data_IF_993697812235
#
_entry.id   IF_993697812235
#
_cell.length_a   1.000
_cell.length_b   1.000
_cell.length_c   1.000
_cell.angle_alpha   90.00
_cell.angle_beta   90.00
_cell.angle_gamma   90.00
#
_symmetry.space_group_name_H-M   'P 1'
#
loop_
_entity.id
_entity.type
_entity.pdbx_description
1 polymer ?
#
# COMPACT_ATOMS: atom_id res chain seq x y z
N UNK A 1 -59.31 21.35 28.88
CA UNK A 1 -60.27 22.03 28.54
C UNK A 1 -60.40 23.51 29.11
N UNK A 2 -60.36 24.51 28.55
CA UNK A 2 -60.36 25.77 28.86
C UNK A 2 -58.65 26.26 29.06
N UNK A 3 -58.77 27.59 27.92
CA UNK A 3 -58.34 28.43 28.43
C UNK A 3 -59.12 29.64 28.55
N UNK A 4 -58.74 30.75 29.20
CA UNK A 4 -59.19 32.08 28.25
C UNK A 4 -57.66 32.84 28.30
N UNK A 5 -57.81 34.00 27.43
CA UNK A 5 -56.39 34.63 27.29
C UNK A 5 -56.27 35.98 27.48
N UNK A 6 -55.07 36.74 27.57
CA UNK A 6 -54.46 38.02 26.81
C UNK A 6 -53.39 37.77 26.69
N UNK A 7 -53.05 38.79 25.75
CA UNK A 7 -53.70 40.20 25.29
C UNK A 7 -52.40 40.97 24.79
N UNK A 8 -52.39 40.98 23.58
CA UNK A 8 -52.01 42.07 22.41
C UNK A 8 -50.28 42.32 22.81
N UNK A 9 -49.87 42.54 21.72
CA UNK A 9 -48.84 43.73 20.69
C UNK A 9 -48.74 43.27 19.43
N UNK A 10 -49.05 44.17 18.68
CA UNK A 10 -48.80 44.40 17.26
C UNK A 10 -47.71 44.51 16.31
N UNK A 11 -47.33 43.57 15.58
CA UNK A 11 -46.27 43.74 14.45
C UNK A 11 -47.05 43.20 13.33
N UNK A 12 -47.27 44.18 11.83
CA UNK A 12 -47.76 44.54 11.00
C UNK A 12 -46.55 43.92 10.00
N UNK A 13 -47.00 43.26 9.05
CA UNK A 13 -46.62 42.17 8.15
C UNK A 13 -45.03 43.15 7.10
N UNK A 14 -43.83 42.73 7.54
CA UNK A 14 -42.83 42.95 6.55
C UNK A 14 -42.92 42.43 5.49
N UNK A 15 -43.54 43.19 3.88
CA UNK A 15 -43.44 43.01 2.18
C UNK A 15 -42.36 42.31 1.96
N UNK A 16 -42.24 41.19 1.28
CA UNK A 16 -41.29 40.84 0.73
C UNK A 16 -40.33 41.58 -0.56
N UNK A 17 -39.20 41.43 -0.41
CA UNK A 17 -38.51 42.47 -1.70
C UNK A 17 -38.63 41.86 -2.89
N UNK A 18 -38.50 42.96 -3.76
CA UNK A 18 -38.53 42.56 -5.51
C UNK A 18 -37.53 41.46 -5.80
N UNK A 19 -38.03 40.75 -6.93
CA UNK A 19 -36.90 40.05 -7.79
C UNK A 19 -36.30 40.84 -9.27
N UNK A 20 -35.17 40.95 -8.62
CA UNK A 20 -34.55 41.86 -9.68
C UNK A 20 -33.03 41.12 -9.93
N UNK A 21 -33.59 40.40 -11.29
CA UNK A 21 -32.14 39.56 -11.69
C UNK A 21 -30.99 40.46 -12.49
N UNK A 22 -29.29 40.81 -12.08
CA UNK A 22 -28.69 41.32 -12.61
C UNK A 22 -28.61 41.39 -14.23
N UNK A 23 -28.21 41.82 -15.35
CA UNK A 23 -27.80 42.04 -16.34
C UNK A 23 -26.87 41.00 -16.80
N UNK A 24 -27.33 40.13 -17.65
CA UNK A 24 -25.73 38.86 -18.77
C UNK A 24 -25.35 40.19 -19.52
N UNK A 25 -24.39 39.87 -18.94
CA UNK A 25 -23.38 40.28 -19.79
C UNK A 25 -22.41 39.19 -20.65
N UNK A 26 -22.73 39.27 -21.82
CA UNK A 26 -22.39 38.36 -23.05
C UNK A 26 -20.82 38.79 -22.84
N UNK A 27 -20.00 37.39 -22.27
CA UNK A 27 -18.95 37.25 -22.31
C UNK A 27 -18.53 36.16 -23.73
N UNK A 28 -18.07 36.77 -24.41
CA UNK A 28 -17.64 35.98 -25.50
C UNK A 28 -16.26 34.92 -24.89
N UNK A 29 -17.39 34.18 -25.17
CA UNK A 29 -16.37 32.12 -24.97
C UNK A 29 -15.19 32.64 -26.17
N UNK A 30 -14.13 32.97 -25.69
CA UNK A 30 -13.16 32.13 -26.40
C UNK A 30 -12.41 30.74 -26.36
N UNK A 31 -13.00 30.05 -27.22
CA UNK A 31 -12.44 28.50 -26.65
C UNK A 31 -11.00 28.53 -27.71
N UNK A 32 -10.07 28.38 -26.61
CA UNK A 32 -8.41 28.15 -26.86
C UNK A 32 -8.28 26.57 -26.98
N UNK A 33 -8.67 26.43 -28.28
CA UNK A 33 -8.18 25.15 -28.82
C UNK A 33 -6.88 25.12 -28.79
N UNK A 34 -6.58 23.98 -27.50
CA UNK A 34 -5.11 23.49 -27.70
C UNK A 34 -4.97 22.67 -29.08
N UNK A 35 -4.54 23.03 -29.95
CA UNK A 35 -3.83 21.88 -31.13
C UNK A 35 -2.66 21.14 -30.73
N UNK A 36 -2.92 20.04 -30.59
CA UNK A 36 -2.22 18.71 -30.42
C UNK A 36 -1.64 18.68 -31.61
N UNK A 37 -0.49 18.46 -32.10
CA UNK A 37 0.61 18.20 -33.65
C UNK A 37 0.27 16.49 -33.53
N UNK A 38 -0.79 16.38 -34.54
CA UNK A 38 -1.15 15.23 -35.01
C UNK A 38 -0.25 14.61 -35.56
N UNK A 39 0.42 13.53 -34.96
CA UNK A 39 1.42 12.79 -36.18
C UNK A 39 0.68 12.42 -36.99
N UNK A 40 1.68 11.82 -37.90
CA UNK A 40 0.84 11.21 -39.15
C UNK A 40 0.90 9.97 -38.41
N UNK A 41 -0.66 9.30 -39.18
CA UNK A 41 -0.66 7.70 -39.12
C UNK A 41 0.49 6.95 -39.68
N UNK A 42 1.26 6.20 -39.39
CA UNK A 42 1.84 5.23 -40.06
C UNK A 42 0.47 3.86 -40.45
N UNK A 43 0.24 3.58 -41.37
CA UNK A 43 -0.44 2.79 -42.13
C UNK A 43 0.78 1.52 -41.85
N UNK A 44 0.60 0.52 -41.10
CA UNK A 44 1.28 -1.22 -41.07
C UNK A 44 -0.06 -1.70 -41.28
N UNK A 45 -0.32 -2.02 -42.49
CA UNK A 45 -1.19 -2.92 -42.78
C UNK A 45 -0.17 -4.37 -43.45
N UNK A 46 -0.07 -5.37 -42.88
CA UNK A 46 0.85 -6.37 -43.15
C UNK A 46 0.97 -7.51 -42.48
N UNK A 47 0.74 -8.48 -43.06
CA UNK A 47 0.30 -10.07 -42.45
C UNK A 47 1.92 -11.03 -41.78
N UNK A 48 1.24 -10.48 -40.70
CA UNK A 48 2.56 -11.37 -40.00
C UNK A 48 1.90 -12.02 -38.40
N UNK A 49 0.76 -12.84 -38.37
CA UNK A 49 -0.17 -13.93 -37.37
C UNK A 49 1.17 -14.42 -36.80
N UNK A 50 2.25 -14.95 -37.47
CA UNK A 50 3.52 -16.33 -36.82
C UNK A 50 4.41 -15.36 -36.46
N UNK A 51 4.62 -14.11 -36.52
CA UNK A 51 5.90 -13.52 -36.00
C UNK A 51 5.87 -12.62 -34.63
N UNK A 52 4.00 -12.32 -34.09
CA UNK A 52 4.03 -11.51 -33.32
C UNK A 52 3.89 -12.41 -31.95
N UNK A 53 3.97 -13.71 -32.05
CA UNK A 53 3.92 -14.73 -31.06
C UNK A 53 5.80 -14.72 -30.82
N UNK A 54 6.35 -14.62 -31.63
CA UNK A 54 7.79 -14.42 -31.12
C UNK A 54 8.62 -13.26 -30.09
N UNK A 55 7.48 -11.91 -29.87
CA UNK A 55 8.31 -10.77 -29.65
C UNK A 55 7.75 -10.69 -28.52
N UNK A 56 7.03 -11.43 -27.85
CA UNK A 56 6.55 -11.45 -26.68
C UNK A 56 7.80 -12.06 -25.47
N UNK A 57 8.68 -12.25 -25.95
CA UNK A 57 9.85 -12.27 -24.96
C UNK A 57 10.07 -11.43 -24.38
N UNK A 58 10.11 -10.99 -23.19
CA UNK A 58 10.75 -10.14 -22.35
C UNK A 58 11.75 -9.33 -23.17
N UNK A 59 11.93 -8.43 -22.95
CA UNK A 59 13.09 -7.16 -23.21
C UNK A 59 14.00 -7.72 -22.06
N UNK A 60 15.26 -8.29 -22.54
CA UNK A 60 15.98 -8.32 -21.46
C UNK A 60 16.49 -6.92 -21.37
N UNK A 61 16.25 -6.31 -20.05
CA UNK A 61 16.62 -5.04 -19.29
C UNK A 61 17.89 -5.30 -19.40
N UNK A 62 18.70 -4.27 -19.95
CA UNK A 62 19.97 -4.13 -19.85
C UNK A 62 20.38 -4.20 -18.35
N UNK A 63 21.32 -4.77 -17.97
CA UNK A 63 21.69 -4.40 -16.69
C UNK A 63 22.32 -2.99 -16.13
N UNK A 64 21.98 -2.68 -15.05
CA UNK A 64 23.07 -1.69 -15.08
C UNK A 64 24.74 -1.58 -14.74
N UNK A 65 25.74 -0.96 -15.17
CA UNK A 65 26.62 -1.20 -14.83
C UNK A 65 26.87 -1.39 -13.48
N UNK A 66 27.98 -2.72 -13.00
CA UNK A 66 27.99 -3.18 -12.05
C UNK A 66 28.70 -1.88 -10.80
N UNK A 67 29.28 -1.12 -11.27
CA UNK A 67 30.08 0.45 -10.31
C UNK A 67 29.07 0.94 -10.18
N UNK A 68 27.98 1.31 -10.59
CA UNK A 68 26.51 2.59 -10.53
C UNK A 68 26.01 1.83 -9.17
N UNK A 69 25.53 0.67 -9.64
CA UNK A 69 24.82 -0.63 -8.61
C UNK A 69 25.48 -0.05 -7.11
N UNK A 70 27.04 -0.39 -7.12
CA UNK A 70 27.30 -0.34 -6.07
C UNK A 70 27.56 1.10 -4.92
N UNK A 71 27.25 2.21 -5.60
CA UNK A 71 27.44 3.37 -5.27
C UNK A 71 25.89 3.78 -4.70
N UNK A 72 24.83 3.50 -5.29
CA UNK A 72 23.30 3.71 -5.73
C UNK A 72 22.87 2.85 -3.79
N UNK A 73 23.41 0.97 -3.80
CA UNK A 73 23.61 0.46 -2.78
C UNK A 73 23.73 1.24 -1.43
N UNK A 74 24.95 2.00 -1.68
CA UNK A 74 25.29 2.55 -0.48
C UNK A 74 24.63 3.82 0.35
N UNK A 75 24.03 4.70 -1.43
CA UNK A 75 23.20 5.74 -0.73
C UNK A 75 21.84 5.10 -0.15
N UNK A 76 21.33 3.58 -0.97
CA UNK A 76 19.99 3.19 -0.49
C UNK A 76 19.52 2.45 0.78
N UNK A 77 20.68 2.41 1.54
CA UNK A 77 21.03 1.00 2.46
C UNK A 77 19.96 1.46 3.28
N UNK A 78 19.82 3.12 3.70
CA UNK A 78 19.15 3.67 4.92
C UNK A 78 17.23 2.77 4.71
N UNK A 79 17.13 3.34 3.33
CA UNK A 79 15.98 2.70 2.89
C UNK A 79 15.21 1.34 3.85
N UNK A 80 16.07 -0.10 3.38
CA UNK A 80 16.10 -1.25 3.82
C UNK A 80 16.19 -1.36 5.19
N UNK A 81 17.09 -0.39 5.56
CA UNK A 81 17.04 -0.35 7.41
C UNK A 81 16.19 0.25 8.36
N UNK A 82 15.35 1.40 7.24
CA UNK A 82 14.31 1.84 7.81
C UNK A 82 12.90 0.73 7.84
N UNK A 83 12.94 0.28 6.41
CA UNK A 83 11.91 -0.99 6.48
C UNK A 83 12.04 -2.23 7.70
N UNK A 84 13.41 -2.38 7.45
CA UNK A 84 13.23 -3.55 8.29
C UNK A 84 13.21 -3.30 10.34
N UNK A 85 13.44 -1.81 10.16
CA UNK A 85 13.25 -1.43 11.84
C UNK A 85 11.78 -1.20 12.09
N UNK A 86 11.22 -0.40 11.10
CA UNK A 86 9.76 0.08 11.23
C UNK A 86 8.58 -1.03 10.74
N UNK A 87 9.06 -2.07 10.06
CA UNK A 87 8.00 -2.89 9.82
C UNK A 87 6.81 -3.67 10.73
N UNK A 88 7.69 -4.39 11.81
CA UNK A 88 6.94 -4.53 12.98
C UNK A 88 6.20 -3.80 13.39
N UNK A 89 6.48 -2.82 13.81
CA UNK A 89 4.87 -2.15 14.21
C UNK A 89 3.70 -1.89 13.97
N UNK A 90 3.76 -2.16 11.98
CA UNK A 90 2.76 -1.85 11.37
C UNK A 90 2.26 -3.62 10.96
N UNK A 91 2.99 -4.13 10.73
CA UNK A 91 2.53 -6.09 10.11
C UNK A 91 1.59 -6.47 11.21
N UNK A 92 2.19 -6.18 12.99
CA UNK A 92 1.42 -6.75 13.84
C UNK A 92 -0.07 -7.39 13.31
N UNK A 93 -0.31 -5.74 13.16
CA UNK A 93 -2.06 -5.64 12.71
C UNK A 93 -2.45 -6.94 11.91
N UNK A 94 -2.13 -7.26 11.32
CA UNK A 94 -2.40 -8.64 10.23
C UNK A 94 -2.78 -10.09 11.40
N UNK A 95 -2.03 -10.19 12.31
CA UNK A 95 -2.29 -11.47 12.80
C UNK A 95 -2.60 -10.87 14.38
N UNK A 96 -2.88 -9.71 14.83
CA UNK A 96 -3.69 -9.35 16.04
C UNK A 96 -4.61 -10.20 16.64
N UNK A 97 -5.06 -10.94 17.42
CA UNK A 97 -6.14 -11.41 17.82
C UNK A 97 -7.50 -10.30 17.81
N UNK A 98 -7.20 -9.27 17.87
CA UNK A 98 -8.07 -8.30 18.21
C UNK A 98 -8.72 -8.12 16.75
N UNK A 99 -8.03 -8.27 15.39
CA UNK A 99 -8.60 -8.30 14.75
C UNK A 99 -9.94 -9.17 14.18
N UNK A 100 -10.01 -10.47 14.94
CA UNK A 100 -11.38 -11.12 14.21
C UNK A 100 -12.61 -10.10 14.99
N UNK A 101 -12.33 -9.86 15.76
CA UNK A 101 -13.76 -9.19 17.21
C UNK A 101 -13.98 -7.74 16.37
N UNK A 102 -12.89 -6.97 16.09
CA UNK A 102 -13.35 -5.63 15.53
C UNK A 102 -14.00 -5.60 14.23
N UNK A 103 -13.26 -6.67 13.31
CA UNK A 103 -13.84 -6.77 12.00
C UNK A 103 -15.27 -7.27 11.99
N UNK A 104 -15.40 -8.29 13.02
CA UNK A 104 -16.80 -8.91 12.67
C UNK A 104 -18.21 -7.72 13.24
N UNK A 105 -17.74 -6.93 14.12
CA UNK A 105 -18.56 -6.07 14.68
C UNK A 105 -19.12 -4.80 13.43
N UNK A 106 -17.82 -4.76 12.76
CA UNK A 106 -18.36 -4.03 11.35
C UNK A 106 -18.55 -5.00 10.26
N UNK A 107 -19.46 -5.97 10.34
CA UNK A 107 -19.83 -6.95 9.21
C UNK A 107 -18.73 -7.74 8.33
N UNK A 108 -17.69 -7.91 9.06
CA UNK A 108 -16.45 -8.70 8.16
C UNK A 108 -16.42 -9.93 8.99
N UNK A 109 -17.01 -10.96 8.47
CA UNK A 109 -17.33 -12.36 9.67
C UNK A 109 -16.15 -12.84 8.84
N UNK A 110 -15.43 -13.15 7.76
CA UNK A 110 -15.17 -13.84 6.94
C UNK A 110 -13.20 -13.50 7.15
N UNK A 111 -12.38 -13.94 8.28
CA UNK A 111 -10.94 -13.79 8.44
C UNK A 111 -10.31 -13.46 6.82
N UNK A 112 -11.02 -14.32 5.77
CA UNK A 112 -10.05 -14.21 4.57
C UNK A 112 -10.55 -12.51 4.20
N UNK A 113 -11.23 -11.75 4.62
CA UNK A 113 -11.86 -10.43 3.67
C UNK A 113 -11.19 -9.62 4.50
N UNK A 114 -10.46 -10.12 5.83
CA UNK A 114 -10.13 -9.20 6.37
C UNK A 114 -8.60 -7.90 6.25
N UNK A 115 -7.92 -8.93 5.48
CA UNK A 115 -6.53 -8.66 4.93
C UNK A 115 -7.19 -7.04 3.91
N UNK A 116 -8.13 -7.75 3.16
CA UNK A 116 -8.33 -7.64 1.92
C UNK A 116 -9.21 -5.94 2.15
N UNK A 117 -10.00 -6.00 2.73
CA UNK A 117 -10.69 -4.78 3.45
C UNK A 117 -10.28 -3.85 3.90
N UNK A 118 -9.38 -4.09 5.20
CA UNK A 118 -8.49 -3.50 6.22
C UNK A 118 -7.57 -2.33 5.25
N UNK A 119 -7.20 -3.03 4.08
CA UNK A 119 -5.98 -2.43 3.41
C UNK A 119 -6.57 -1.25 2.11
N UNK A 120 -8.02 -1.57 1.62
CA UNK A 120 -8.25 -0.91 0.89
C UNK A 120 -9.17 -0.46 0.80
N UNK A 121 -9.93 -0.35 2.08
CA UNK A 121 -10.92 0.72 2.40
C UNK A 121 -10.65 2.00 2.32
N UNK A 122 -9.07 2.87 2.76
CA UNK A 122 -9.05 4.10 2.48
C UNK A 122 -9.10 4.14 0.73
N UNK A 123 -8.83 3.55 -0.24
CA UNK A 123 -9.38 3.64 -1.34
C UNK A 123 -10.69 4.06 -1.54
N UNK A 124 -11.74 3.66 -0.69
CA UNK A 124 -13.00 4.26 -0.86
C UNK A 124 -13.75 2.14 -1.53
N UNK A 125 -14.98 2.49 -1.83
CA UNK A 125 -15.57 0.88 -1.64
C UNK A 125 -15.14 0.75 -2.82
N UNK A 126 -13.62 0.24 -3.88
CA UNK A 126 -13.24 0.33 -5.07
C UNK A 126 -13.85 -1.39 -5.41
N UNK A 127 -13.87 -1.52 -6.59
CA UNK A 127 -14.31 -2.61 -7.21
C UNK A 127 -13.09 -3.58 -6.71
N UNK A 128 -13.59 -5.15 -7.26
CA UNK A 128 -12.52 -6.49 -6.88
C UNK A 128 -11.13 -6.22 -8.18
N UNK A 129 -11.67 -5.38 -8.93
CA UNK A 129 -10.57 -5.14 -10.20
C UNK A 129 -9.43 -4.01 -9.63
N UNK A 130 -9.93 -3.41 -9.02
CA UNK A 130 -9.30 -2.42 -8.67
C UNK A 130 -8.01 -2.94 -7.60
N UNK A 131 -8.67 -3.68 -6.38
CA UNK A 131 -8.42 -4.04 -5.80
C UNK A 131 -6.96 -5.49 -6.15
N UNK A 132 -7.50 -6.11 -6.89
CA UNK A 132 -6.55 -6.66 -7.74
C UNK A 132 -5.12 -6.37 -8.38
N UNK A 133 -5.55 -5.14 -9.15
CA UNK A 133 -4.68 -4.73 -9.75
C UNK A 133 -3.55 -4.05 -8.47
N UNK A 134 -3.89 -3.43 -7.81
CA UNK A 134 -3.32 -2.69 -6.53
C UNK A 134 -2.47 -4.10 -5.41
N UNK A 135 -3.58 -4.75 -4.82
CA UNK A 135 -3.02 -6.27 -4.24
C UNK A 135 -2.04 -6.93 -5.34
N UNK A 136 -1.43 -6.36 -6.06
CA UNK A 136 0.13 -6.73 -6.62
C UNK A 136 -0.40 -8.37 -6.60
N UNK A 137 -0.07 -8.99 -5.56
CA UNK A 137 0.53 -10.38 -4.96
C UNK A 137 -0.75 -11.54 -5.34
N UNK A 138 -1.81 -10.94 -4.89
CA UNK A 138 -2.86 -11.51 -5.02
C UNK A 138 -3.41 -12.53 -6.21
N UNK A 139 -4.16 -13.65 -6.31
CA UNK A 139 -4.57 -14.24 -7.02
C UNK A 139 -6.07 -13.03 -7.29
N UNK A 140 -6.28 -13.35 -8.81
CA UNK A 140 -7.82 -12.35 -8.90
C UNK A 140 -8.99 -13.23 -8.31
N UNK A 141 -9.25 -14.85 -8.68
CA UNK A 141 -10.31 -15.53 -7.91
C UNK A 141 -10.42 -15.32 -6.12
N UNK A 142 -8.94 -15.23 -5.52
CA UNK A 142 -8.98 -15.14 -3.88
C UNK A 142 -9.51 -13.17 -3.85
N UNK A 143 -8.87 -12.79 -4.68
CA UNK A 143 -9.67 -11.16 -4.40
C UNK A 143 -11.69 -11.29 -4.27
N UNK A 144 -11.78 -11.63 -5.89
CA UNK A 144 -13.21 -11.29 -6.36
C UNK A 144 -14.51 -12.62 -5.34
N UNK A 145 -13.36 -13.35 -4.81
CA UNK A 145 -13.75 -14.11 -3.40
C UNK A 145 -14.26 -13.22 -2.16
N UNK A 146 -13.62 -12.20 -2.23
CA UNK A 146 -14.34 -11.47 -0.70
C UNK A 146 -14.32 -10.01 -0.80
N UNK A 147 -13.82 -9.17 -1.56
CA UNK A 147 -13.88 -7.76 -1.92
C UNK A 147 -15.46 -7.37 -2.01
N UNK A 148 -16.20 -8.06 -3.05
CA UNK A 148 -17.88 -7.51 -3.49
C UNK A 148 -18.75 -7.75 -1.42
N UNK A 149 -18.53 -8.63 -1.27
CA UNK A 149 -19.16 -9.02 0.48
C UNK A 149 -18.68 -7.49 0.73
N UNK A 150 -17.19 -7.26 0.89
CA UNK A 150 -16.66 -6.49 2.18
C UNK A 150 -18.03 -5.50 2.06
N UNK A 151 -17.66 -5.06 0.31
CA UNK A 151 -18.81 -3.65 0.53
C UNK A 151 -20.47 -3.40 0.19
N UNK A 152 -21.23 -5.08 0.35
CA UNK A 152 -22.55 -5.09 0.76
C UNK A 152 -22.88 -5.19 2.14
N UNK A 153 -21.53 -5.62 3.02
CA UNK A 153 -21.86 -5.25 4.56
C UNK A 153 -21.14 -4.29 5.43
N UNK A 154 -20.81 -3.39 4.89
CA UNK A 154 -19.83 -2.53 5.66
C UNK A 154 -19.10 -1.65 4.69
N UNK A 155 -18.92 -0.34 4.99
CA UNK A 155 -18.90 1.21 4.85
C UNK A 155 -16.82 1.15 4.99
N UNK A 156 -16.73 1.43 3.66
CA UNK A 156 -15.05 1.73 3.88
C UNK A 156 -14.47 2.86 5.04
N UNK A 157 -15.28 3.38 5.57
CA UNK A 157 -14.85 4.48 6.81
C UNK A 157 -15.36 3.50 8.25
N UNK A 158 -16.19 2.50 8.18
CA UNK A 158 -16.98 1.93 9.30
C UNK A 158 -15.18 0.93 9.68
N UNK A 159 -14.83 0.47 8.17
CA UNK A 159 -13.70 -0.47 7.89
C UNK A 159 -11.95 0.12 8.42
N UNK A 160 -11.85 1.29 8.30
CA UNK A 160 -10.56 2.15 8.86
C UNK A 160 -10.95 2.51 9.82
N UNK A 161 -11.85 3.23 10.73
CA UNK A 161 -12.33 2.65 12.38
C UNK A 161 -12.09 1.60 12.56
N UNK A 162 -12.48 0.47 12.81
CA UNK A 162 -12.03 -0.97 13.29
C UNK A 162 -10.01 -0.98 12.91
N UNK A 163 -10.15 -0.68 11.63
CA UNK A 163 -8.84 -1.19 11.55
C UNK A 163 -7.73 -0.21 12.88
N UNK A 164 -7.95 1.10 12.95
CA UNK A 164 -7.42 1.87 14.09
C UNK A 164 -7.70 1.31 15.62
N UNK A 165 -8.87 0.75 15.54
CA UNK A 165 -9.18 0.13 16.97
C UNK A 165 -8.53 -1.13 17.66
N UNK A 166 -7.93 -1.63 16.30
CA UNK A 166 -7.19 -3.35 15.86
C UNK A 166 -5.76 -2.70 16.74
N UNK A 167 -5.34 -1.59 16.30
CA UNK A 167 -3.98 -0.96 16.23
C UNK A 167 -3.99 -0.51 17.65
N UNK A 168 -4.55 0.33 18.15
CA UNK A 168 -4.86 0.82 19.10
C UNK A 168 -4.70 -0.30 20.33
N UNK A 169 -5.64 -1.33 19.72
CA UNK A 169 -5.66 -2.53 21.47
C UNK A 169 -4.64 -3.46 21.73
N UNK A 170 -3.71 -3.68 20.49
CA UNK A 170 -3.03 -4.42 19.95
C UNK A 170 -1.59 -3.87 20.34
N UNK A 171 -1.69 -2.54 19.97
CA UNK A 171 -0.12 -1.76 20.68
C UNK A 171 -0.20 -1.27 21.96
N UNK A 172 -1.14 -1.50 22.66
CA UNK A 172 -1.22 -1.04 24.09
C UNK A 172 -1.31 -2.35 25.13
N UNK A 173 -1.52 -3.54 24.44
CA UNK A 173 -0.89 -4.86 24.85
C UNK A 173 0.05 -5.56 24.51
N UNK A 174 0.62 -4.75 23.65
CA UNK A 174 2.19 -5.32 23.59
C UNK A 174 3.50 -4.11 23.74
N UNK A 175 3.41 -3.15 23.91
CA UNK A 175 4.02 -1.87 24.34
C UNK A 175 3.69 -1.65 25.78
N UNK A 176 2.43 -2.10 26.32
CA UNK A 176 2.28 -1.06 27.48
C UNK A 176 2.50 0.02 27.80
N UNK A 177 3.01 0.33 28.71
CA UNK A 177 2.80 2.08 29.08
C UNK A 177 4.45 3.09 28.11
N UNK A 178 4.88 2.46 27.27
CA UNK A 178 5.69 2.77 26.05
C UNK A 178 5.07 3.38 25.22
N UNK A 179 3.84 3.52 25.39
CA UNK A 179 3.07 3.88 24.35
C UNK A 179 2.63 5.63 24.50
N UNK A 180 2.53 5.97 25.90
CA UNK A 180 2.66 7.11 26.33
C UNK A 180 3.66 7.95 26.94
N UNK A 181 4.77 7.37 26.14
CA UNK A 181 6.30 8.08 26.44
C UNK A 181 6.67 9.27 25.17
N UNK A 182 7.17 9.72 25.70
CA UNK A 182 7.74 11.32 24.83
C UNK A 182 8.79 11.03 24.19
N UNK A 183 9.21 9.64 24.20
CA UNK A 183 9.84 9.08 23.04
C UNK A 183 8.93 8.60 21.64
N UNK A 184 7.63 8.39 22.44
CA UNK A 184 6.56 8.08 21.11
C UNK A 184 6.30 8.95 20.23
N UNK A 185 5.77 10.10 21.36
CA UNK A 185 5.31 11.21 20.43
C UNK A 185 6.35 11.95 19.04
N UNK A 186 7.76 11.83 20.26
CA UNK A 186 8.81 11.97 19.56
C UNK A 186 9.11 11.35 17.94
N UNK A 187 8.60 10.34 18.22
CA UNK A 187 9.04 9.12 16.62
C UNK A 187 8.09 9.40 15.98
N UNK A 188 6.63 9.52 16.45
CA UNK A 188 5.80 9.67 15.46
C UNK A 188 5.61 11.31 14.76
N UNK A 189 5.87 12.19 15.22
CA UNK A 189 6.48 13.28 14.37
C UNK A 189 7.16 13.48 13.73
N UNK A 190 8.57 12.38 13.81
CA UNK A 190 9.28 12.23 12.66
C UNK A 190 9.11 11.71 11.61
N UNK A 191 8.33 10.49 11.84
CA UNK A 191 8.24 9.34 10.81
C UNK A 191 6.56 9.96 10.24
N UNK A 192 5.69 10.57 10.97
CA UNK A 192 5.06 12.07 9.75
C UNK A 192 5.39 12.83 9.06
N UNK A 193 6.79 13.36 8.89
CA UNK A 193 7.51 14.23 8.81
C UNK A 193 7.79 13.70 7.65
N UNK A 194 8.36 12.60 7.63
CA UNK A 194 8.71 11.52 6.66
C UNK A 194 7.73 11.06 5.45
N UNK A 195 6.39 10.93 5.94
CA UNK A 195 5.43 10.15 5.53
C UNK A 195 5.15 11.29 4.45
N UNK A 196 4.93 12.76 4.88
CA UNK A 196 4.35 13.63 4.15
C UNK A 196 5.52 14.20 3.23
N UNK A 197 6.48 14.22 2.85
CA UNK A 197 7.56 13.79 1.96
C UNK A 197 7.57 12.59 0.73
N UNK A 198 6.23 11.70 1.15
CA UNK A 198 6.37 10.61 -0.04
C UNK A 198 5.33 11.53 -1.02
N UNK A 199 6.21 11.23 -2.07
CA UNK A 199 5.03 11.86 -3.63
C UNK A 199 4.49 11.02 -3.70
N UNK A 200 2.94 11.21 -4.33
CA UNK A 200 1.94 9.95 -4.45
C UNK A 200 1.87 9.50 -5.88
N UNK A 201 2.01 10.14 -6.77
CA UNK A 201 2.36 10.05 -8.26
C UNK A 201 2.33 8.18 -8.06
N UNK A 202 1.57 7.79 -9.35
CA UNK A 202 1.76 6.33 -9.20
C UNK A 202 1.62 5.27 -7.94
N UNK A 203 1.54 5.58 -6.61
CA UNK A 203 0.93 5.24 -5.51
C UNK A 203 -0.47 5.18 -5.41
N UNK A 204 -1.42 4.41 -5.62
CA UNK A 204 -2.60 4.33 -5.41
C UNK A 204 -2.96 3.94 -3.66
N UNK A 205 -2.12 3.18 -3.55
CA UNK A 205 -2.07 2.62 -2.15
C UNK A 205 -1.63 3.55 -0.67
N UNK A 206 -0.27 4.27 -1.38
CA UNK A 206 -0.04 5.31 -0.27
C UNK A 206 -1.04 6.11 -0.29
N UNK A 207 -1.19 6.74 -1.51
CA UNK A 207 -2.40 8.17 -1.78
C UNK A 207 -3.25 8.04 -1.08
N UNK A 208 -4.21 6.86 -1.72
CA UNK A 208 -5.61 6.52 -0.49
C UNK A 208 -5.35 6.51 1.04
N UNK A 209 -3.91 5.84 1.39
CA UNK A 209 -3.91 6.05 3.29
C UNK A 209 -3.83 7.55 3.51
N UNK A 210 -3.00 8.64 3.26
CA UNK A 210 -2.28 9.53 2.90
C UNK A 210 -3.59 10.46 2.56
N UNK A 211 -4.47 10.74 2.26
CA UNK A 211 -5.91 10.92 2.56
C UNK A 211 -6.41 11.05 3.79
N UNK A 212 -6.41 10.42 4.66
CA UNK A 212 -7.01 10.03 5.96
C UNK A 212 -5.70 10.85 7.07
N UNK A 213 -6.72 11.65 7.97
CA UNK A 213 -5.71 12.57 8.60
C UNK A 213 -5.38 11.20 10.49
N UNK A 214 -4.33 11.98 10.30
CA UNK A 214 -3.18 11.16 11.12
C UNK A 214 -3.97 11.18 12.89
N UNK A 215 -4.15 10.12 13.56
CA UNK A 215 -4.61 10.08 14.82
C UNK A 215 -3.91 10.97 15.80
N UNK A 216 -4.66 11.27 16.83
CA UNK A 216 -3.94 12.26 17.64
C UNK A 216 -3.15 11.29 18.76
N UNK A 217 -3.74 10.34 18.75
CA UNK A 217 -2.87 9.20 20.06
C UNK A 217 -1.14 8.85 19.49
N UNK A 218 -0.01 9.16 19.88
CA UNK A 218 1.05 9.59 19.60
C UNK A 218 1.26 8.06 18.79
N UNK A 219 1.10 6.56 19.57
CA UNK A 219 1.15 5.31 19.07
C UNK A 219 0.63 4.73 17.70
N UNK A 220 -0.87 5.50 17.76
CA UNK A 220 -1.30 5.55 16.51
C UNK A 220 -0.78 6.34 15.23
N UNK A 221 -0.65 7.80 15.92
CA UNK A 221 0.15 8.60 14.92
C UNK A 221 1.04 7.65 14.50
N UNK A 222 2.22 7.25 14.70
CA UNK A 222 3.37 6.76 14.71
C UNK A 222 2.84 4.73 13.55
N UNK A 223 2.17 4.51 14.46
CA UNK A 223 1.57 3.43 13.31
C UNK A 223 0.73 3.93 11.90
N UNK A 224 -0.10 4.76 11.90
CA UNK A 224 -0.37 5.79 10.80
C UNK A 224 0.60 6.07 9.71
N UNK A 225 1.89 6.99 10.23
CA UNK A 225 3.15 6.78 9.47
C UNK A 225 4.00 6.05 8.98
N UNK A 226 3.98 4.52 9.60
CA UNK A 226 4.68 3.53 8.91
C UNK A 226 3.89 2.63 8.36
N UNK A 227 2.25 2.79 8.51
CA UNK A 227 1.70 2.68 7.26
C UNK A 227 1.96 3.45 6.24
N UNK A 228 1.60 4.87 6.17
CA UNK A 228 2.22 4.98 4.48
C UNK A 228 3.48 5.12 4.30
N UNK A 229 4.92 5.23 5.43
CA UNK A 229 5.98 4.54 4.29
C UNK A 229 5.51 3.07 3.92
N UNK A 230 5.10 2.37 4.53
CA UNK A 230 5.42 1.03 4.20
C UNK A 230 4.46 0.71 2.67
N UNK A 231 2.78 1.64 2.51
CA UNK A 231 2.56 1.50 1.67
C UNK A 231 3.31 2.46 0.22
N UNK A 232 3.70 3.40 0.59
CA UNK A 232 4.67 4.02 -0.41
C UNK A 232 5.56 2.95 -1.12
N UNK A 233 6.54 2.94 -0.13
CA UNK A 233 7.40 1.73 -0.69
C UNK A 233 7.07 0.20 -1.65
N UNK A 234 5.69 -0.25 -0.78
CA UNK A 234 4.69 -1.36 -1.69
C UNK A 234 4.58 -0.78 -2.75
N UNK A 235 3.93 0.53 -2.90
CA UNK A 235 3.46 0.75 -4.77
C UNK A 235 5.04 0.85 -5.50
N UNK A 236 5.94 1.41 -5.03
CA UNK A 236 7.09 0.85 -5.35
C UNK A 236 8.08 0.20 -6.13
N UNK A 237 7.70 -1.05 -5.34
CA UNK A 237 8.14 -2.52 -5.50
C UNK A 237 7.50 -2.88 -7.03
N UNK A 238 5.78 -2.93 -6.64
CA UNK A 238 5.09 -3.58 -7.62
C UNK A 238 5.52 -2.35 -8.74
N UNK A 239 5.70 -1.57 -8.74
CA UNK A 239 6.35 -0.56 -10.02
C UNK A 239 7.53 -1.51 -10.48
N UNK A 240 8.77 -1.57 -9.56
CA UNK A 240 10.00 -2.41 -10.36
C UNK A 240 9.42 -3.86 -11.21
N UNK A 241 8.80 -4.52 -10.70
CA UNK A 241 8.01 -5.97 -10.89
C UNK A 241 7.72 -5.74 -11.95
N UNK A 242 6.57 -4.43 -12.41
CA UNK A 242 6.13 -4.03 -13.61
C UNK A 242 6.73 -4.39 -14.41
N UNK A 243 8.19 -3.32 -14.31
CA UNK A 243 8.84 -2.73 -15.16
C UNK A 243 9.76 -3.99 -16.07
N UNK A 244 9.56 -4.67 -14.83
CA UNK A 244 10.57 -6.18 -15.15
C UNK A 244 9.89 -6.85 -15.81
N UNK A 245 8.55 -6.82 -15.95
CA UNK A 245 7.92 -7.75 -16.63
C UNK A 245 7.55 -9.11 -15.57
N UNK A 246 7.73 -9.47 -14.33
CA UNK A 246 7.78 -10.01 -13.50
C UNK A 246 6.77 -10.16 -12.61
N UNK A 247 5.75 -11.32 -13.25
CA UNK A 247 4.10 -11.38 -12.83
C UNK A 247 4.10 -11.75 -11.11
N UNK A 248 3.04 -11.76 -10.65
CA UNK A 248 2.86 -12.42 -9.12
C UNK A 248 3.21 -13.17 -8.48
N UNK A 249 3.61 -14.81 -9.27
CA UNK A 249 3.66 -15.82 -8.71
C UNK A 249 5.16 -15.98 -8.70
N UNK A 250 5.84 -15.72 -10.31
CA UNK A 250 6.93 -15.42 -10.40
C UNK A 250 7.88 -14.94 -8.82
N UNK A 251 7.10 -13.52 -9.04
CA UNK A 251 7.90 -12.84 -8.21
C UNK A 251 7.77 -13.49 -6.96
N UNK A 252 6.82 -14.11 -6.67
CA UNK A 252 6.47 -15.16 -4.93
C UNK A 252 7.52 -16.35 -4.98
N UNK A 253 7.46 -17.08 -5.85
CA UNK A 253 8.43 -18.12 -6.35
C UNK A 253 10.26 -18.05 -6.42
N UNK A 254 10.58 -16.68 -6.35
CA UNK A 254 11.62 -16.45 -6.32
C UNK A 254 12.11 -15.68 -5.25
N UNK A 255 10.89 -14.88 -4.32
CA UNK A 255 11.25 -14.92 -3.44
C UNK A 255 11.25 -15.95 -2.05
N UNK A 256 10.21 -17.01 -2.57
CA UNK A 256 10.65 -18.14 -1.56
C UNK A 256 11.64 -18.90 -1.36
N UNK A 257 12.59 -18.57 -3.06
CA UNK A 257 13.75 -19.36 -3.50
C UNK A 257 15.26 -19.04 -2.76
N UNK A 258 15.02 -17.31 -2.57
CA UNK A 258 15.77 -16.50 -1.69
C UNK A 258 16.52 -17.00 -0.19
N UNK A 259 17.07 -16.92 0.13
CA UNK A 259 18.06 -16.90 1.24
C UNK A 259 17.15 -16.78 3.06
N UNK A 260 16.45 -17.10 3.15
CA UNK A 260 15.70 -16.08 4.66
C UNK A 260 14.45 -15.24 3.59
N UNK A 261 13.66 -16.28 2.52
CA UNK A 261 12.65 -15.72 2.00
C UNK A 261 11.90 -16.29 2.43
N UNK A 262 10.47 -15.85 1.79
CA UNK A 262 9.00 -16.44 2.60
C UNK A 262 8.90 -17.66 2.32
N UNK A 263 8.19 -18.26 3.37
CA UNK A 263 7.70 -19.35 3.22
C UNK A 263 6.47 -19.59 2.35
N UNK A 264 7.08 -20.58 1.05
CA UNK A 264 6.33 -20.80 0.24
C UNK A 264 4.95 -21.09 0.24
N UNK A 265 4.51 -22.46 1.38
CA UNK A 265 3.22 -22.93 1.86
C UNK A 265 2.49 -22.03 1.99
N UNK A 266 2.38 -21.01 3.04
CA UNK A 266 2.29 -19.74 3.56
C UNK A 266 1.41 -18.99 2.83
N UNK A 267 2.75 -18.35 1.45
CA UNK A 267 2.57 -17.72 0.55
C UNK A 267 1.62 -18.02 -0.43
N UNK A 268 1.36 -19.29 -0.70
CA UNK A 268 0.54 -20.11 -1.75
C UNK A 268 -0.56 -19.75 -1.17
N UNK A 269 -0.90 -20.09 0.31
CA UNK A 269 -1.98 -20.36 1.02
C UNK A 269 -2.85 -18.66 1.17
N UNK A 270 -1.62 -18.02 1.63
CA UNK A 270 -2.11 -16.25 1.72
C UNK A 270 -2.52 -15.78 0.12
N UNK A 271 -2.02 -15.87 -0.67
CA UNK A 271 -2.19 -15.23 -2.06
C UNK A 271 -3.48 -16.13 -3.05
N UNK A 272 -3.50 -17.13 -2.74
CA UNK A 272 -4.53 -18.22 -2.95
C UNK A 272 -4.44 -18.24 -4.65
N UNK A 273 -2.73 -18.52 -4.93
CA UNK A 273 -2.48 -19.17 -6.07
C UNK A 273 -2.78 -20.82 -6.35
N UNK A 274 -2.88 -21.53 -7.55
CA UNK A 274 -3.10 -22.38 -7.80
C UNK A 274 -1.73 -23.55 -7.63
N UNK A 275 -1.48 -24.71 -7.42
CA UNK A 275 0.14 -25.33 -7.79
C UNK A 275 0.47 -25.53 -9.16
N UNK A 276 -0.72 -25.28 -9.93
CA UNK A 276 -0.19 -25.13 -12.07
C UNK A 276 0.64 -23.97 -11.67
N UNK A 277 0.24 -22.34 -11.00
CA UNK A 277 0.49 -21.51 -11.41
C UNK A 277 1.91 -21.09 -10.59
N UNK A 278 2.16 -21.91 -9.57
CA UNK A 278 3.36 -22.18 -9.25
C UNK A 278 4.36 -23.01 -9.78
N UNK A 279 4.01 -23.91 -10.27
CA UNK A 279 4.79 -24.54 -11.16
C UNK A 279 5.02 -24.27 -12.63
N UNK A 280 4.35 -23.17 -13.00
CA UNK A 280 4.19 -22.27 -14.20
C UNK A 280 5.66 -21.21 -13.92
N UNK A 281 5.78 -20.75 -12.68
CA UNK A 281 6.35 -19.43 -11.89
C UNK A 281 8.01 -20.58 -11.67
N UNK A 282 7.99 -21.40 -11.66
CA UNK A 282 9.10 -21.90 -11.36
C UNK A 282 9.74 -22.60 -12.66
N UNK A 283 8.86 -22.73 -13.45
CA UNK A 283 9.64 -22.86 -15.00
C UNK A 283 10.20 -22.02 -15.27
N UNK A 284 9.12 -20.39 -15.43
CA UNK A 284 9.51 -19.29 -15.41
C UNK A 284 11.15 -19.06 -15.14
N UNK A 285 11.17 -18.99 -13.58
CA UNK A 285 12.65 -18.96 -13.54
C UNK A 285 13.51 -19.59 -13.98
N UNK A 286 13.49 -20.90 -13.89
CA UNK A 286 14.45 -22.03 -14.28
C UNK A 286 14.71 -21.11 -16.09
N UNK A 287 14.14 -20.61 -17.19
CA UNK A 287 13.92 -20.23 -18.26
C UNK A 287 14.85 -18.93 -18.26
N UNK A 288 14.44 -18.58 -17.29
CA UNK A 288 15.49 -16.71 -17.06
C UNK A 288 16.82 -17.32 -16.31
N UNK A 289 16.89 -18.19 -16.48
CA UNK A 289 18.48 -18.75 -15.69
C UNK A 289 18.49 -18.24 -14.30
N UNK A 290 17.16 -17.80 -13.39
CA UNK A 290 17.98 -17.53 -12.48
C UNK A 290 17.94 -18.72 -10.90
N UNK A 291 17.10 -19.61 -11.17
CA UNK A 291 17.01 -20.87 -10.45
C UNK A 291 17.54 -22.00 -11.29
N UNK A 292 18.16 -22.94 -10.56
CA UNK A 292 18.68 -24.47 -10.74
C UNK A 292 18.01 -25.52 -11.21
N UNK A 293 18.14 -26.28 -11.69
CA UNK A 293 17.07 -27.60 -11.60
C UNK A 293 16.51 -28.07 -10.37
N UNK A 294 17.40 -27.49 -9.18
CA UNK A 294 16.90 -28.18 -7.66
C UNK A 294 16.38 -27.38 -7.15
N UNK A 295 16.03 -25.92 -7.82
CA UNK A 295 14.78 -24.85 -7.53
C UNK A 295 15.89 -24.04 -6.77
N UNK A 296 17.34 -24.25 -6.14
CA UNK A 296 17.85 -23.06 -5.83
C UNK A 296 18.22 -21.84 -6.82
N UNK A 297 18.86 -20.43 -6.40
CA UNK A 297 19.03 -19.63 -6.80
C UNK A 297 20.59 -19.69 -7.63
N UNK A 298 20.55 -19.27 -8.99
CA UNK A 298 22.01 -18.88 -9.40
C UNK A 298 22.47 -18.05 -9.19
N UNK A 299 23.84 -17.64 -9.25
CA UNK A 299 24.57 -16.29 -9.23
C UNK A 299 23.53 -15.44 -10.17
N UNK A 300 22.88 -15.71 -11.07
CA UNK A 300 22.42 -14.56 -11.96
C UNK A 300 20.90 -14.41 -11.07
N UNK A 301 20.09 -15.09 -10.79
CA UNK A 301 18.93 -14.75 -10.15
C UNK A 301 19.54 -14.01 -8.63
N UNK A 302 20.25 -14.03 -7.56
CA UNK A 302 20.85 -13.55 -6.76
C UNK A 302 21.48 -12.14 -7.19
N UNK A 303 21.75 -12.16 -8.33
CA UNK A 303 22.60 -10.84 -8.81
C UNK A 303 20.80 -10.13 -9.37
N UNK A 304 20.26 -10.24 -10.43
CA UNK A 304 19.03 -9.77 -10.18
C UNK A 304 17.58 -9.93 -9.27
N UNK A 305 17.79 -10.22 -8.14
CA UNK A 305 17.39 -10.16 -7.10
C UNK A 305 17.61 -8.51 -6.27
N UNK A 306 18.65 -8.75 -6.22
CA UNK A 306 19.30 -7.49 -5.60
C UNK A 306 19.56 -5.83 -6.43
N UNK A 307 19.23 -6.00 -7.96
CA UNK A 307 18.88 -5.08 -8.43
C UNK A 307 17.59 -4.92 -8.64
N UNK A 308 16.53 -5.84 -8.53
CA UNK A 308 15.18 -5.32 -8.07
C UNK A 308 15.09 -4.60 -7.00
N UNK A 309 15.29 -5.18 -5.49
CA UNK A 309 15.07 -4.68 -4.46
C UNK A 309 15.92 -3.21 -4.78
N UNK A 310 17.13 -2.95 -5.08
CA UNK A 310 17.77 -1.85 -5.24
C UNK A 310 16.99 -0.66 -6.15
N UNK A 311 16.33 -0.89 -6.93
CA UNK A 311 15.48 -0.46 -7.64
C UNK A 311 13.94 -0.09 -6.54
N UNK A 312 13.70 -1.00 -5.91
CA UNK A 312 12.62 -0.92 -4.79
C UNK A 312 12.98 0.19 -3.75
N UNK A 313 13.79 0.08 -3.46
CA UNK A 313 15.35 0.92 -2.08
C UNK A 313 15.10 2.18 -3.20
N UNK A 314 15.64 2.66 -4.21
CA UNK A 314 15.40 3.78 -4.74
C UNK A 314 14.41 4.55 -4.96
N UNK A 315 13.18 3.78 -5.44
CA UNK A 315 11.78 3.99 -5.47
C UNK A 315 10.98 4.63 -4.21
N UNK A 316 12.23 4.42 -2.90
CA UNK A 316 11.31 4.72 -1.82
C UNK A 316 12.32 5.52 -0.96
N UNK A 317 13.00 6.19 -1.50
CA UNK A 317 14.43 7.57 -0.71
C UNK A 317 13.86 8.13 -0.35
N UNK A 318 13.12 9.11 -0.87
CA UNK A 318 12.13 10.48 -0.48
C UNK A 318 11.85 11.02 0.74
N UNK A 319 11.33 10.28 1.60
CA UNK A 319 11.21 9.85 3.20
C UNK A 319 12.49 10.30 3.61
N UNK A 320 13.48 9.82 3.29
CA UNK A 320 14.64 9.59 4.04
C UNK A 320 15.47 10.37 4.16
N UNK A 321 15.57 11.16 2.63
CA UNK A 321 16.57 12.40 2.15
C UNK A 321 15.66 13.17 2.56
N UNK A 322 14.44 13.42 3.35
CA UNK A 322 13.43 14.76 3.67
C UNK A 322 14.48 15.00 4.78
N UNK A 323 14.16 14.02 6.00
CA UNK A 323 14.38 13.97 7.27
C UNK A 323 16.31 13.85 7.48
N UNK A 324 16.79 13.58 6.68
CA UNK A 324 18.27 13.14 6.58
C UNK A 324 18.35 12.15 7.50
N UNK A 325 20.31 11.52 7.44
CA UNK A 325 20.72 10.69 8.23
C UNK A 325 20.39 10.63 9.60
N UNK A 326 21.11 11.66 10.44
CA UNK A 326 20.89 11.50 11.56
C UNK A 326 19.63 11.78 12.35
N UNK A 327 18.49 12.18 11.43
CA UNK A 327 16.87 11.71 12.27
C UNK A 327 16.30 10.15 11.48
N UNK A 328 17.21 9.58 10.44
CA UNK A 328 16.66 8.10 10.19
C UNK A 328 17.21 7.24 11.04
N UNK A 329 18.43 7.88 11.71
CA UNK A 329 19.44 7.01 12.70
C UNK A 329 19.04 6.91 14.00
N UNK A 330 18.09 8.01 14.27
CA UNK A 330 17.36 8.24 15.55
C UNK A 330 16.42 7.70 15.83
N UNK A 331 15.30 7.76 14.64
CA UNK A 331 13.85 7.25 14.39
C UNK A 331 14.56 5.69 14.68
N UNK A 332 15.12 4.93 13.79
CA UNK A 332 15.39 3.48 14.54
C UNK A 332 16.15 3.53 15.26
N UNK A 333 16.72 4.08 16.20
CA UNK A 333 17.44 3.59 17.71
C UNK A 333 15.96 3.70 18.74
N UNK A 334 15.43 4.83 18.40
CA UNK A 334 14.31 5.06 19.07
C UNK A 334 13.02 3.83 19.01
N UNK A 335 12.87 3.36 17.68
CA UNK A 335 11.58 2.66 17.15
C UNK A 335 12.36 0.92 17.94
N UNK A 336 13.61 0.48 17.79
CA UNK A 336 14.35 -0.41 18.05
C UNK A 336 13.50 -1.72 19.14
N UNK A 337 13.55 -0.90 19.98
CA UNK A 337 13.11 -1.33 21.26
C UNK A 337 11.70 -1.71 21.28
N UNK A 338 11.08 -1.22 20.90
CA UNK A 338 9.33 -1.40 20.51
C UNK A 338 9.13 -2.58 19.28
N UNK A 339 9.62 -2.54 18.28
CA UNK A 339 10.01 -3.27 17.23
C UNK A 339 10.03 -4.88 17.62
N UNK A 340 11.26 -4.99 18.60
CA UNK A 340 11.81 -5.94 19.49
C UNK A 340 10.79 -7.11 19.71
N UNK A 341 10.05 -5.85 21.12
CA UNK A 341 8.79 -6.24 22.02
C UNK A 341 7.63 -7.29 20.95
N UNK A 342 7.56 -6.84 19.84
CA UNK A 342 6.56 -7.51 18.84
C UNK A 342 6.99 -8.81 18.89
N UNK A 343 8.37 -8.58 17.69
CA UNK A 343 8.77 -9.63 17.27
C UNK A 343 8.60 -11.01 18.30
N UNK A 344 9.68 -10.18 19.90
CA UNK A 344 9.79 -11.44 20.83
C UNK A 344 8.04 -11.70 21.37
N UNK A 345 6.81 -10.68 21.48
CA UNK A 345 6.14 -11.54 21.40
C UNK A 345 5.09 -12.70 20.57
N UNK A 346 5.72 -12.69 19.27
CA UNK A 346 5.15 -13.66 17.96
C UNK A 346 3.75 -12.79 17.41
N UNK A 347 4.18 -11.48 17.10
CA UNK A 347 2.82 -10.79 16.62
C UNK A 347 2.69 -10.68 14.98
N UNK A 348 3.85 -11.09 14.53
CA UNK A 348 4.76 -11.21 12.66
C UNK A 348 4.17 -12.41 11.89
N UNK A 349 3.11 -13.61 12.84
CA UNK A 349 3.13 -14.61 12.05
C UNK A 349 1.65 -15.20 13.06
N UNK A 350 1.03 -16.00 12.44
CA UNK A 350 -0.31 -16.35 13.22
C UNK A 350 0.00 -17.16 13.99
N UNK A 351 -0.43 -17.44 15.67
CA UNK A 351 -0.16 -17.75 16.82
C UNK A 351 -0.44 -18.96 16.42
N UNK A 352 0.82 -19.94 16.25
CA UNK A 352 1.05 -21.62 16.10
C UNK A 352 -0.36 -22.28 17.60
N UNK A 353 -1.86 -21.84 17.10
CA UNK A 353 -2.55 -22.76 18.69
C UNK A 353 -2.60 -23.94 18.52
#
# INVERSE_FOLDING_TARGET
MKVPPGGRSDVAPASAPPNSSPPVTKTTNRTLRITFPILPALHYIGSGASEVESRLRHPKTLPLPTSQLKEDIVETIVARKMRGTLEPLHTMVYFAPEATDEYTKVGLRRRGSHYLASRSAPMGAVSAEIVHATFFGFAESAVRRYVPECWDNTTPEAVVQARFRVADQALRRLLGDAIESPEMESAATVALEAAAACPPEGRPLFAAHAGIAPPDAPHLALWHAVTLLREFRGDGHNAALVVRGIGPVVAHAWYSATPRGGNRAFLATLFGHSEEAWAAADATLADLGYTNRDGSLTELGLTEREVLEQATDIASMEPWRAIGEERCSWLRATVRPWARSIVDAGALAPALG
#
